data_IF_711707381359
#
_entry.id   IF_711707381359
#
_cell.length_a   1.000
_cell.length_b   1.000
_cell.length_c   1.000
_cell.angle_alpha   90.00
_cell.angle_beta   90.00
_cell.angle_gamma   90.00
#
_symmetry.space_group_name_H-M   'P 1'
#
loop_
_entity.id
_entity.type
_entity.pdbx_description
1 polymer ?
#
# COMPACT_ATOMS: atom_id res chain seq x y z
N UNK A 1 -38.52 -1.04 20.28
CA UNK A 1 -37.02 0.06 20.76
C UNK A 1 -35.60 -0.34 20.73
N UNK A 2 -35.09 -0.46 19.68
CA UNK A 2 -33.80 -0.97 19.71
C UNK A 2 -32.88 -0.21 20.66
N UNK A 3 -32.80 -1.01 21.53
CA UNK A 3 -32.31 -0.28 22.95
C UNK A 3 -30.61 0.41 22.14
N UNK A 4 -30.15 1.04 22.78
CA UNK A 4 -28.93 2.17 22.80
C UNK A 4 -28.08 1.29 22.96
N UNK A 5 -27.78 0.49 23.57
CA UNK A 5 -26.40 -0.68 23.99
C UNK A 5 -26.31 -1.51 22.60
N UNK A 6 -27.34 -1.79 21.85
CA UNK A 6 -27.07 -2.92 20.59
C UNK A 6 -26.55 -2.55 19.35
N UNK A 7 -26.64 -0.83 19.38
CA UNK A 7 -26.42 0.33 18.09
C UNK A 7 -24.79 0.26 18.41
N UNK A 8 -23.94 0.50 19.47
CA UNK A 8 -22.51 0.66 19.72
C UNK A 8 -21.98 -0.97 19.62
N UNK A 9 -23.10 -1.98 19.67
CA UNK A 9 -22.40 -3.30 18.96
C UNK A 9 -21.79 -3.51 18.06
N UNK A 10 -23.17 -2.67 16.78
CA UNK A 10 -22.84 -3.00 15.49
C UNK A 10 -21.79 -2.02 14.97
N UNK A 11 -21.56 -0.69 15.71
CA UNK A 11 -20.46 0.19 15.09
C UNK A 11 -19.25 -0.53 15.66
N UNK A 12 -18.94 -1.24 16.79
CA UNK A 12 -18.04 -1.67 16.86
C UNK A 12 -17.58 -2.80 15.92
N UNK A 13 -18.10 -3.45 15.95
CA UNK A 13 -17.74 -4.53 15.07
C UNK A 13 -17.61 -4.09 13.04
N UNK A 14 -18.17 -2.91 12.88
CA UNK A 14 -18.19 -2.15 11.61
C UNK A 14 -16.89 -1.72 11.56
N UNK A 15 -16.33 -1.08 12.36
CA UNK A 15 -15.17 -0.47 12.75
C UNK A 15 -13.89 -1.14 12.75
N UNK A 16 -13.98 -2.21 13.52
CA UNK A 16 -13.04 -3.31 13.05
C UNK A 16 -12.97 -3.93 11.72
N UNK A 17 -14.09 -4.12 11.05
CA UNK A 17 -13.78 -4.67 9.86
C UNK A 17 -13.39 -3.24 8.70
N UNK A 18 -13.46 -2.32 8.58
CA UNK A 18 -13.31 -1.11 8.21
C UNK A 18 -11.28 -1.55 8.31
N UNK A 19 -11.28 -1.22 9.64
CA UNK A 19 -9.98 -1.46 9.91
C UNK A 19 -8.91 -2.51 9.29
N UNK A 20 -9.60 -3.31 9.40
CA UNK A 20 -9.26 -4.60 9.00
C UNK A 20 -8.75 -5.01 7.38
N UNK A 21 -9.68 -3.85 6.74
CA UNK A 21 -9.62 -3.74 4.87
C UNK A 21 -8.66 -2.67 4.80
N UNK A 22 -8.80 -1.55 5.54
CA UNK A 22 -7.70 -0.46 5.62
C UNK A 22 -6.10 -0.99 5.76
N UNK A 23 -5.69 -1.70 6.84
CA UNK A 23 -4.27 -2.71 7.38
C UNK A 23 -4.28 -3.79 5.68
N UNK A 24 -5.05 -4.22 5.28
CA UNK A 24 -4.11 -5.49 4.25
C UNK A 24 -4.31 -4.18 3.45
N UNK A 25 -5.12 -3.44 2.67
CA UNK A 25 -4.95 -2.46 1.73
C UNK A 25 -3.36 -1.73 1.86
N UNK A 26 -2.84 -1.46 3.13
CA UNK A 26 -2.03 -0.76 3.44
C UNK A 26 -0.44 -1.61 2.95
N UNK A 27 -0.66 -2.66 3.93
CA UNK A 27 0.32 -3.98 3.82
C UNK A 27 0.29 -4.10 2.18
N UNK A 28 -0.59 -4.59 1.14
CA UNK A 28 -0.07 -5.17 -0.11
C UNK A 28 -0.09 -3.40 -0.57
N UNK A 29 -0.08 -2.52 -0.79
CA UNK A 29 0.57 -1.19 -0.98
C UNK A 29 2.16 -1.24 -0.65
N UNK A 30 2.22 -1.52 0.75
CA UNK A 30 3.65 -1.52 0.99
C UNK A 30 4.76 -2.66 0.55
N UNK A 31 4.12 -3.80 0.73
CA UNK A 31 4.81 -4.72 -0.10
C UNK A 31 4.69 -5.06 -1.97
N UNK A 32 3.96 -4.41 -2.74
CA UNK A 32 4.52 -3.47 -4.08
C UNK A 32 5.63 -2.64 -3.87
N UNK A 33 5.54 -2.20 -2.93
CA UNK A 33 6.97 -0.98 -2.53
C UNK A 33 8.33 -1.47 -2.14
N UNK A 34 8.01 -2.94 -1.67
CA UNK A 34 9.05 -3.54 -1.29
C UNK A 34 10.19 -5.07 -2.06
N UNK A 35 9.01 -5.50 -2.60
CA UNK A 35 8.99 -6.77 -2.87
C UNK A 35 9.28 -6.77 -4.57
N UNK A 36 10.74 -6.48 -4.73
CA UNK A 36 11.14 -7.13 -6.05
C UNK A 36 10.66 -5.69 -6.87
N UNK A 37 10.87 -4.55 -7.27
CA UNK A 37 11.05 -3.29 -8.42
C UNK A 37 11.86 -4.13 -9.47
N UNK A 38 11.11 -4.65 -10.36
CA UNK A 38 11.82 -3.86 -11.95
C UNK A 38 11.52 -2.69 -12.57
N UNK A 39 11.84 -1.82 -11.57
CA UNK A 39 11.14 -0.26 -12.31
C UNK A 39 11.70 -0.09 -14.12
N UNK A 40 10.62 0.37 -14.32
CA UNK A 40 11.65 0.81 -15.87
C UNK A 40 12.20 2.10 -15.98
N UNK A 41 13.39 2.10 -16.57
CA UNK A 41 14.07 3.48 -16.11
C UNK A 41 13.23 4.54 -16.18
N UNK A 42 12.04 4.66 -17.43
CA UNK A 42 12.01 5.91 -17.29
C UNK A 42 10.46 6.13 -16.18
N UNK A 43 10.46 5.28 -15.06
CA UNK A 43 9.68 5.45 -13.87
C UNK A 43 10.41 5.97 -12.80
N UNK A 44 11.59 5.66 -13.39
CA UNK A 44 12.61 5.72 -12.19
C UNK A 44 13.22 7.30 -12.08
N UNK A 45 13.01 7.69 -14.03
CA UNK A 45 13.37 9.45 -14.17
C UNK A 45 12.28 10.44 -13.53
N UNK A 46 11.05 9.86 -13.47
CA UNK A 46 9.81 10.56 -13.15
C UNK A 46 9.93 10.73 -11.39
N UNK A 47 10.45 9.54 -10.71
CA UNK A 47 10.45 10.28 -9.25
C UNK A 47 11.82 10.09 -8.95
N UNK A 48 11.60 11.88 -8.75
CA UNK A 48 13.18 12.41 -8.50
C UNK A 48 13.58 12.03 -6.88
N UNK A 49 13.33 11.37 -6.19
CA UNK A 49 13.53 11.27 -4.91
C UNK A 49 13.89 9.68 -4.33
N UNK A 50 14.54 9.21 -5.09
CA UNK A 50 15.15 7.65 -4.66
C UNK A 50 15.93 7.87 -3.44
N UNK A 51 15.33 7.35 -2.62
CA UNK A 51 16.14 6.99 -1.01
C UNK A 51 17.23 5.64 -1.47
N UNK A 52 18.02 6.23 -0.78
CA UNK A 52 19.81 5.22 -0.65
C UNK A 52 19.06 3.36 -1.05
N UNK A 53 18.03 2.84 -1.27
CA UNK A 53 17.91 1.85 -1.47
C UNK A 53 18.85 0.91 -2.61
N UNK A 54 19.07 0.12 -2.38
CA UNK A 54 19.60 -0.65 -3.78
C UNK A 54 18.54 -1.10 -4.80
N UNK A 55 18.33 -0.42 -5.62
CA UNK A 55 17.14 -0.33 -6.41
C UNK A 55 18.36 -1.56 -7.89
N UNK A 56 17.93 -2.38 -8.35
CA UNK A 56 18.13 -3.19 -9.83
C UNK A 56 17.42 -2.56 -11.14
N UNK A 57 17.53 -1.69 -12.07
CA UNK A 57 17.35 -1.11 -13.10
C UNK A 57 17.46 -1.79 -14.04
N UNK A 58 16.45 -2.29 -15.06
CA UNK A 58 17.06 -3.04 -16.26
C UNK A 58 16.35 -2.46 -17.81
N UNK A 59 16.80 -1.60 -18.47
CA UNK A 59 16.47 -0.93 -19.32
C UNK A 59 17.52 -1.13 -20.71
N UNK A 60 16.80 -0.95 -21.94
CA UNK A 60 17.83 -0.36 -23.20
C UNK A 60 18.72 0.29 -22.84
N UNK A 61 19.80 0.41 -23.27
CA UNK A 61 20.84 1.17 -23.60
C UNK A 61 21.10 1.77 -25.11
N UNK A 62 20.54 2.80 -25.00
CA UNK A 62 20.51 3.82 -26.65
C UNK A 62 21.91 3.63 -26.66
N UNK A 63 22.61 3.29 -27.97
CA UNK A 63 23.27 3.62 -28.55
C UNK A 63 24.19 4.96 -28.97
#
# INVERSE_FOLDING_TARGET
MYGRKVKLRFLFVVIILITLILTTFLILKSLEENVVYFQSPTEIKSLSEIDKSKIRVGGMVKK
#
